data_IF_999714594706
#
_entry.id   IF_999714594706
#
_cell.length_a   1.000
_cell.length_b   1.000
_cell.length_c   1.000
_cell.angle_alpha   90.00
_cell.angle_beta   90.00
_cell.angle_gamma   90.00
#
_symmetry.space_group_name_H-M   'P 1'
#
loop_
_entity.id
_entity.type
_entity.pdbx_description
1 polymer ?
#
# COMPACT_ATOMS: atom_id res chain seq x y z
N UNK A 1 8.00 -9.41 5.25
CA UNK A 1 8.03 -10.13 4.15
C UNK A 1 8.89 -11.66 4.51
N UNK A 2 10.69 -11.76 4.80
CA UNK A 2 11.27 -12.66 4.94
C UNK A 2 11.48 -13.54 6.41
N UNK A 3 10.28 -13.11 7.09
CA UNK A 3 9.94 -14.25 8.42
C UNK A 3 8.71 -14.88 8.11
N UNK A 4 8.08 -14.50 6.83
CA UNK A 4 6.78 -15.55 6.71
C UNK A 4 7.38 -16.48 5.57
N UNK A 5 8.07 -16.22 4.78
CA UNK A 5 8.03 -16.39 3.72
C UNK A 5 9.92 -17.11 3.15
N UNK A 6 10.05 -18.05 4.58
CA UNK A 6 11.80 -18.90 3.92
C UNK A 6 11.97 -19.33 3.18
N UNK A 7 10.70 -19.85 2.33
CA UNK A 7 10.89 -20.53 1.25
C UNK A 7 10.66 -19.71 0.11
N UNK A 8 10.91 -18.57 0.10
CA UNK A 8 10.74 -18.12 -1.27
C UNK A 8 11.97 -17.00 -0.95
N UNK A 9 12.30 -17.22 -2.67
CA UNK A 9 13.33 -15.81 -3.11
C UNK A 9 12.96 -14.75 -3.09
N UNK A 10 13.13 -13.73 -2.05
CA UNK A 10 12.50 -12.83 -2.23
C UNK A 10 13.27 -11.42 -3.00
N UNK A 11 12.43 -10.58 -4.03
CA UNK A 11 12.95 -9.71 -4.92
C UNK A 11 12.01 -8.72 -4.63
N UNK A 12 12.63 -7.29 -4.52
CA UNK A 12 11.93 -5.77 -3.80
C UNK A 12 12.10 -4.62 -5.15
N UNK A 13 10.96 -4.20 -5.59
CA UNK A 13 11.69 -3.13 -6.11
C UNK A 13 10.72 -1.88 -5.44
N UNK A 14 11.39 -0.77 -5.61
CA UNK A 14 10.58 0.33 -5.53
C UNK A 14 9.68 0.95 -6.36
N UNK A 15 9.42 0.28 -7.94
CA UNK A 15 8.45 0.92 -9.27
C UNK A 15 8.84 -0.35 -9.45
N UNK A 16 7.51 0.05 -10.29
CA UNK A 16 7.07 -1.15 -11.42
C UNK A 16 8.08 -0.83 -13.11
N UNK A 17 8.52 0.09 -13.00
CA UNK A 17 9.29 0.79 -13.81
C UNK A 17 10.91 -0.06 -13.52
N UNK A 18 11.05 -0.09 -12.64
CA UNK A 18 12.58 -1.08 -12.06
C UNK A 18 12.78 -2.27 -12.57
N UNK A 19 11.45 -3.46 -12.81
CA UNK A 19 11.32 -4.82 -13.10
C UNK A 19 11.90 -5.03 -14.01
N UNK A 20 12.82 -5.74 -14.10
CA UNK A 20 13.14 -6.01 -15.21
C UNK A 20 12.58 -7.28 -15.50
N UNK A 21 12.36 -7.98 -17.37
CA UNK A 21 11.91 -8.66 -18.00
C UNK A 21 12.55 -9.74 -17.48
N UNK A 22 13.79 -10.19 -17.10
CA UNK A 22 14.42 -11.92 -16.28
C UNK A 22 13.81 -11.53 -14.73
N UNK A 23 13.87 -10.66 -14.21
CA UNK A 23 12.68 -11.12 -12.98
C UNK A 23 11.23 -11.51 -12.73
N UNK A 24 10.52 -10.70 -14.11
CA UNK A 24 9.45 -11.20 -13.64
C UNK A 24 8.97 -12.64 -14.70
N UNK A 25 9.82 -13.19 -15.25
CA UNK A 25 9.85 -14.27 -15.90
C UNK A 25 10.48 -15.68 -15.11
N UNK A 26 11.15 -15.40 -13.80
CA UNK A 26 11.72 -16.05 -13.03
C UNK A 26 10.58 -16.19 -11.79
N UNK A 27 9.40 -15.37 -11.33
CA UNK A 27 8.58 -14.92 -10.66
C UNK A 27 7.26 -15.78 -10.94
N UNK A 28 7.42 -16.52 -9.97
CA UNK A 28 6.16 -17.81 -9.88
C UNK A 28 4.34 -16.13 -9.33
N UNK A 29 4.95 -15.71 -8.29
CA UNK A 29 4.54 -14.74 -7.75
C UNK A 29 4.84 -13.14 -7.69
N UNK A 30 4.28 -11.97 -7.62
CA UNK A 30 4.31 -10.45 -7.49
C UNK A 30 3.38 -9.93 -6.34
N UNK A 31 3.83 -8.99 -5.34
CA UNK A 31 3.11 -8.84 -4.71
C UNK A 31 3.41 -6.57 -4.84
N UNK A 32 2.14 -6.19 -5.55
CA UNK A 32 2.22 -5.07 -5.98
C UNK A 32 2.28 -4.26 -4.85
N UNK A 33 1.77 -3.06 -4.41
CA UNK A 33 1.65 -1.94 -3.38
C UNK A 33 0.61 -0.83 -4.17
N UNK A 34 -0.50 -0.94 -4.21
CA UNK A 34 -1.30 0.32 -5.00
C UNK A 34 -1.63 0.88 -3.60
N UNK A 35 -1.41 0.83 -2.23
CA UNK A 35 -1.54 1.84 -1.30
C UNK A 35 -1.82 3.11 -1.02
N UNK A 36 -0.64 3.69 -2.21
CA UNK A 36 -0.24 4.62 -2.15
C UNK A 36 -0.67 6.04 -2.97
N UNK A 37 -0.74 7.46 -2.35
CA UNK A 37 -1.81 8.49 -3.28
C UNK A 37 -0.75 8.49 -5.04
N UNK A 38 -1.40 8.39 -5.65
CA UNK A 38 -1.48 8.43 -7.13
C UNK A 38 -2.18 9.69 -7.77
N UNK A 39 -1.50 10.43 -8.61
CA UNK A 39 -2.22 11.30 -9.22
C UNK A 39 -2.80 10.80 -10.42
N UNK A 40 -2.72 9.49 -11.03
CA UNK A 40 -3.26 8.98 -12.14
C UNK A 40 -3.42 7.27 -11.74
N UNK A 41 -4.26 6.72 -10.91
CA UNK A 41 -4.74 5.63 -10.54
C UNK A 41 -4.97 4.35 -12.17
N UNK A 42 -5.07 5.40 -12.90
CA UNK A 42 -5.69 4.23 -13.97
C UNK A 42 -4.55 4.19 -14.79
N UNK A 43 -3.75 5.21 -15.17
CA UNK A 43 -2.04 5.15 -16.27
C UNK A 43 -1.50 3.55 -15.57
N UNK A 44 -1.66 3.51 -14.20
CA UNK A 44 -0.93 2.47 -13.24
C UNK A 44 -1.06 1.43 -13.51
N UNK A 45 -3.01 1.18 -13.20
CA UNK A 45 -3.41 -0.05 -13.84
C UNK A 45 -3.06 -0.34 -15.15
N UNK A 46 -3.20 0.27 -15.94
CA UNK A 46 -3.22 -0.17 -17.58
C UNK A 46 -1.78 -0.13 -17.76
N UNK A 47 -0.91 -0.06 -17.14
CA UNK A 47 0.71 -0.67 -17.26
C UNK A 47 0.56 -1.88 -15.82
N UNK A 48 0.09 -2.16 -15.21
CA UNK A 48 -0.20 -3.29 -14.40
C UNK A 48 -1.19 -4.34 -15.58
N UNK A 49 -2.09 -4.24 -16.20
CA UNK A 49 -3.03 -4.42 -17.14
C UNK A 49 -2.15 -5.03 -18.11
N UNK A 50 -0.88 -4.45 -18.96
CA UNK A 50 -0.21 -4.62 -19.96
C UNK A 50 0.84 -6.14 -19.10
N UNK A 51 2.01 -6.08 -17.77
CA UNK A 51 2.42 -6.53 -17.72
C UNK A 51 1.90 -8.09 -17.35
N UNK A 52 0.60 -7.96 -16.92
CA UNK A 52 -0.40 -9.14 -16.48
C UNK A 52 -0.60 -10.36 -18.05
N UNK A 53 -0.64 -9.32 -19.01
CA UNK A 53 -1.31 -9.91 -20.21
C UNK A 53 0.08 -10.79 -20.82
N UNK A 54 1.02 -10.14 -20.63
CA UNK A 54 2.40 -10.83 -21.34
C UNK A 54 2.85 -11.60 -20.53
N UNK A 55 2.87 -12.04 -18.88
CA UNK A 55 2.94 -13.00 -18.13
C UNK A 55 1.90 -13.40 -17.40
N UNK A 56 1.56 -14.23 -18.10
CA UNK A 56 0.23 -15.05 -17.68
C UNK A 56 0.05 -15.95 -16.71
N UNK A 57 1.61 -16.28 -16.46
CA UNK A 57 1.79 -17.58 -15.45
C UNK A 57 2.25 -16.68 -14.02
N UNK A 58 2.12 -15.88 -14.15
CA UNK A 58 2.38 -14.73 -12.59
C UNK A 58 0.66 -14.81 -11.66
N UNK A 59 1.14 -15.41 -11.00
CA UNK A 59 0.21 -15.33 -9.84
C UNK A 59 0.37 -13.63 -9.06
N UNK A 60 -0.79 -12.46 -8.82
CA UNK A 60 -0.82 -11.55 -9.14
C UNK A 60 -0.90 -11.01 -7.83
N UNK A 61 -1.00 -10.50 -6.83
CA UNK A 61 -1.28 -10.20 -5.92
C UNK A 61 -1.42 -8.10 -5.40
N UNK A 62 -2.17 -7.59 -5.43
CA UNK A 62 -2.75 -6.34 -5.97
C UNK A 62 -2.90 -5.60 -4.15
N UNK A 63 -1.76 -4.96 -3.03
CA UNK A 63 -3.07 -4.39 -2.42
C UNK A 63 -3.06 -3.15 -2.56
N UNK A 64 -4.49 -2.54 -2.10
CA UNK A 64 -5.41 -1.73 -3.01
C UNK A 64 -6.05 -1.03 -2.05
N UNK A 65 -5.97 0.31 -1.79
CA UNK A 65 -6.52 1.37 -0.92
C UNK A 65 -7.59 1.37 -2.34
N UNK A 66 -8.56 1.91 -0.91
CA UNK A 66 -10.35 1.98 -1.94
C UNK A 66 -10.57 3.10 -2.48
N UNK A 67 -9.53 4.04 -2.54
CA UNK A 67 -9.72 4.74 -3.80
C UNK A 67 -9.27 4.68 -4.71
N UNK A 68 -8.80 3.35 -5.01
CA UNK A 68 -8.23 2.97 -6.23
C UNK A 68 -8.84 1.87 -6.65
N UNK A 69 -10.19 0.92 -5.94
CA UNK A 69 -10.74 0.14 -5.85
C UNK A 69 -11.63 0.02 -7.47
N UNK A 70 -12.42 0.95 -7.54
CA UNK A 70 -13.22 0.83 -8.95
C UNK A 70 -11.96 0.60 -10.62
N UNK A 71 -10.98 1.32 -10.80
CA UNK A 71 -9.95 0.97 -11.70
C UNK A 71 -9.15 -0.09 -11.26
N UNK A 72 -9.15 -0.91 -10.45
CA UNK A 72 -8.19 -1.90 -9.98
C UNK A 72 -9.45 -2.96 -10.13
N UNK A 73 -10.80 -3.30 -10.12
CA UNK A 73 -11.77 -3.38 -10.41
C UNK A 73 -11.90 -4.08 -11.98
N UNK A 74 -11.57 -3.07 -12.48
CA UNK A 74 -11.86 -2.63 -13.93
C UNK A 74 -11.14 -3.12 -14.80
N UNK A 75 -9.50 -2.84 -14.01
CA UNK A 75 -8.73 -3.18 -14.97
C UNK A 75 -7.28 -4.20 -14.28
N UNK A 76 -7.69 -4.99 -13.53
CA UNK A 76 -6.05 -5.72 -12.78
C UNK A 76 -7.18 -7.11 -12.24
N UNK A 77 -8.35 -6.75 -12.07
CA UNK A 77 -9.55 -8.05 -11.98
C UNK A 77 -9.33 -9.27 -13.18
N UNK A 78 -8.74 -10.69 -12.80
CA UNK A 78 -8.42 -11.52 -14.39
C UNK A 78 -8.31 -12.68 -13.17
N UNK A 79 -8.18 -14.31 -13.82
CA UNK A 79 -8.16 -15.64 -13.02
C UNK A 79 -6.74 -15.64 -12.36
N UNK A 80 -6.05 -14.97 -12.84
CA UNK A 80 -4.77 -14.97 -12.36
C UNK A 80 -4.27 -13.17 -11.00
N UNK A 81 -4.92 -12.58 -10.64
CA UNK A 81 -5.17 -11.58 -10.09
C UNK A 81 -5.65 -11.94 -8.57
N UNK A 82 -5.35 -11.43 -7.76
CA UNK A 82 -5.84 -11.27 -6.58
C UNK A 82 -5.51 -9.82 -5.75
N UNK A 83 -6.75 -9.14 -5.44
CA UNK A 83 -7.22 -7.74 -4.69
C UNK A 83 -7.42 -7.67 -3.18
N UNK A 84 -6.12 -7.67 -2.33
CA UNK A 84 -6.26 -7.15 -1.12
C UNK A 84 -6.25 -5.95 -0.57
N UNK A 85 -7.26 -5.93 0.08
CA UNK A 85 -7.47 -4.28 0.56
C UNK A 85 -6.21 -4.08 1.43
N UNK A 86 -5.05 -2.60 1.22
CA UNK A 86 -4.17 -2.01 1.92
C UNK A 86 -4.35 -1.80 3.41
N UNK A 87 -5.61 -2.12 3.97
CA UNK A 87 -5.75 -2.47 5.54
C UNK A 87 -5.96 -4.01 5.82
N UNK A 88 -6.06 -4.93 5.09
CA UNK A 88 -5.88 -6.29 5.45
C UNK A 88 -4.75 -7.00 6.16
N UNK A 89 -5.01 -7.59 7.38
CA UNK A 89 -3.92 -8.11 8.09
C UNK A 89 -3.14 -8.74 7.46
N UNK A 90 -1.90 -8.99 7.97
CA UNK A 90 -0.53 -9.21 7.28
C UNK A 90 -0.82 -11.31 7.12
N UNK A 91 -1.98 -11.74 8.06
CA UNK A 91 -2.16 -13.12 8.00
C UNK A 91 -2.76 -14.30 7.11
N UNK A 92 -3.49 -12.35 6.03
CA UNK A 92 -4.79 -12.47 4.65
C UNK A 92 -3.65 -12.59 3.79
N UNK A 93 -2.62 -11.83 3.76
CA UNK A 93 -1.58 -11.85 2.50
C UNK A 93 -0.99 -13.08 2.53
N UNK A 94 -0.44 -13.28 3.79
CA UNK A 94 0.29 -14.96 4.13
C UNK A 94 -0.18 -15.83 3.44
N UNK A 95 -1.69 -16.11 3.82
CA UNK A 95 -3.03 -16.87 3.62
C UNK A 95 -2.62 -16.94 2.16
N UNK A 96 -3.18 -15.57 1.32
CA UNK A 96 -3.39 -16.19 -0.06
C UNK A 96 -2.10 -16.04 -1.13
N UNK A 97 -0.94 -15.58 -0.41
CA UNK A 97 0.24 -16.18 -0.98
C UNK A 97 0.70 -17.56 -0.63
N UNK A 98 0.39 -18.64 0.26
CA UNK A 98 0.41 -19.75 0.85
C UNK A 98 -0.33 -20.55 -0.55
N UNK A 99 -2.14 -19.84 -0.40
CA UNK A 99 -2.78 -20.84 -1.48
C UNK A 99 -2.69 -20.61 -2.83
N UNK A 100 -1.52 -20.01 -3.18
CA UNK A 100 -1.18 -19.63 -4.91
C UNK A 100 -2.38 -19.32 -5.45
N UNK A 101 -2.50 -19.70 -6.73
CA UNK A 101 -3.45 -19.36 -7.94
C UNK A 101 -4.50 -20.29 -7.99
N UNK A 102 -4.53 -20.93 -6.48
CA UNK A 102 -6.00 -21.67 -6.69
C UNK A 102 -6.96 -21.33 -6.18
N UNK A 103 -7.06 -20.07 -5.56
CA UNK A 103 -8.17 -19.53 -5.15
C UNK A 103 -7.78 -17.82 -5.89
N UNK A 104 -7.26 -17.35 -7.12
CA UNK A 104 -7.21 -16.37 -7.51
C UNK A 104 -7.98 -16.04 -8.20
N UNK A 105 -8.55 -14.51 -8.35
CA UNK A 105 -10.01 -13.92 -8.66
C UNK A 105 -11.27 -13.53 -7.76
N UNK A 106 -9.80 -13.55 -6.22
CA UNK A 106 -10.31 -12.96 -5.10
C UNK A 106 -10.55 -11.39 -4.93
N UNK A 107 -11.56 -10.93 -4.66
CA UNK A 107 -11.26 -9.22 -4.18
C UNK A 107 -12.20 -9.75 -2.91
N UNK A 108 -10.68 -8.81 -2.18
CA UNK A 108 -11.45 -9.05 -0.29
C UNK A 108 -12.25 -8.33 0.02
N UNK A 109 -12.88 -8.73 0.85
CA UNK A 109 -14.50 -7.95 1.67
C UNK A 109 -14.48 -6.87 2.27
N UNK A 110 -12.73 -6.12 2.64
CA UNK A 110 -12.94 -5.07 3.06
C UNK A 110 -12.82 -4.36 1.88
N UNK A 111 -12.61 -4.39 0.69
CA UNK A 111 -12.52 -3.52 -0.58
C UNK A 111 -14.27 -3.34 -0.82
N UNK A 112 -15.11 -4.73 -0.96
CA UNK A 112 -16.72 -4.77 -1.15
C UNK A 112 -17.11 -3.88 0.24
N UNK A 113 -17.10 -4.32 1.21
CA UNK A 113 -17.85 -3.66 2.05
C UNK A 113 -18.37 -2.16 2.02
N UNK A 114 -19.58 -1.80 2.43
CA UNK A 114 -19.63 -0.02 2.71
C UNK A 114 -19.07 1.09 3.56
N UNK A 115 -17.96 1.61 3.33
CA UNK A 115 -17.06 2.34 4.63
C UNK A 115 -17.96 2.21 5.84
N UNK A 116 -17.71 0.76 6.91
CA UNK A 116 -18.33 0.72 8.20
C UNK A 116 -17.47 1.62 8.91
N UNK A 117 -18.32 2.29 9.06
CA UNK A 117 -18.22 3.13 10.57
C UNK A 117 -17.17 2.18 11.99
N UNK A 118 -16.16 1.76 11.95
CA UNK A 118 -15.05 0.85 12.24
C UNK A 118 -16.24 0.78 14.05
N UNK A 119 -16.85 -0.40 14.02
CA UNK A 119 -17.63 -1.00 15.15
C UNK A 119 -16.24 -2.03 15.11
N UNK A 120 -15.52 -2.62 14.49
CA UNK A 120 -15.37 -3.93 14.96
C UNK A 120 -13.59 -3.59 16.25
N UNK A 121 -13.89 -4.28 17.25
CA UNK A 121 -13.38 -3.98 18.66
C UNK A 121 -11.60 -3.70 18.10
N UNK A 122 -10.74 -3.57 17.45
CA UNK A 122 -9.75 -3.22 17.14
C UNK A 122 -9.02 -1.80 18.31
N UNK A 123 -8.92 -2.27 19.42
CA UNK A 123 -8.42 -1.32 20.27
C UNK A 123 -6.91 -0.97 20.33
N UNK A 124 -6.64 -0.24 18.51
CA UNK A 124 -5.87 0.98 18.94
C UNK A 124 -6.84 2.57 18.70
N UNK A 125 -6.93 3.09 19.25
CA UNK A 125 -7.54 4.48 18.89
C UNK A 125 -6.97 5.14 17.53
N UNK A 126 -7.86 5.09 16.81
CA UNK A 126 -7.23 5.22 15.69
C UNK A 126 -7.33 7.02 15.82
N UNK A 127 -5.59 7.10 16.02
CA UNK A 127 -5.40 8.28 15.81
C UNK A 127 -5.42 8.88 14.45
N UNK A 128 -6.05 9.61 14.13
CA UNK A 128 -6.54 10.50 13.03
C UNK A 128 -5.77 12.04 13.14
N UNK A 129 -4.11 11.89 12.12
CA UNK A 129 -4.08 13.43 12.07
C UNK A 129 -3.82 13.79 10.86
N UNK A 130 -3.95 15.60 11.18
CA UNK A 130 -3.66 16.29 10.00
C UNK A 130 -3.05 15.78 9.17
N UNK A 131 -3.35 16.61 7.52
CA UNK A 131 -2.30 15.99 6.73
C UNK A 131 -0.81 16.74 7.10
N UNK A 132 -0.94 18.27 7.36
CA UNK A 132 -0.15 18.90 8.31
C UNK A 132 0.75 18.30 8.91
N UNK A 133 0.05 17.69 10.35
CA UNK A 133 0.65 16.69 10.71
C UNK A 133 1.63 15.63 10.50
N UNK A 134 1.01 15.00 9.60
CA UNK A 134 1.85 13.55 8.67
C UNK A 134 2.75 14.10 8.29
N UNK A 135 2.86 15.26 7.46
CA UNK A 135 4.07 15.81 6.42
C UNK A 135 5.13 16.28 7.67
N UNK A 136 5.07 16.85 8.56
CA UNK A 136 6.00 16.80 9.72
C UNK A 136 6.69 15.91 10.14
N UNK A 137 5.70 14.88 10.58
CA UNK A 137 5.87 13.56 11.37
C UNK A 137 7.25 12.73 10.13
N UNK A 138 6.67 12.83 9.19
CA UNK A 138 7.69 12.15 8.36
C UNK A 138 8.60 12.85 7.76
N UNK A 139 8.90 13.75 7.63
CA UNK A 139 9.90 14.54 7.52
C UNK A 139 11.02 14.52 8.87
N UNK A 140 9.96 14.78 9.86
CA UNK A 140 11.34 14.32 11.15
C UNK A 140 11.74 12.83 11.33
N UNK A 141 10.90 11.86 11.30
CA UNK A 141 11.44 10.54 11.04
C UNK A 141 12.37 10.53 9.71
N UNK A 142 12.81 11.03 8.51
CA UNK A 142 13.81 11.01 7.97
C UNK A 142 15.14 11.72 8.33
N UNK A 143 15.27 12.13 9.77
CA UNK A 143 15.97 13.16 10.36
C UNK A 143 16.25 14.49 10.26
N UNK A 144 15.08 15.20 9.50
CA UNK A 144 15.06 16.53 9.18
C UNK A 144 14.68 17.37 10.18
N UNK A 145 15.74 18.49 10.92
CA UNK A 145 15.57 19.62 11.54
C UNK A 145 14.00 20.14 11.33
N UNK A 146 13.57 20.87 12.26
CA UNK A 146 12.47 22.14 12.51
C UNK A 146 12.62 22.92 11.18
N UNK A 147 13.61 24.16 11.17
CA UNK A 147 14.45 24.79 10.74
C UNK A 147 14.56 24.69 8.86
N UNK A 148 14.53 23.12 8.78
CA UNK A 148 14.42 22.52 7.02
C UNK A 148 13.53 22.51 6.88
N UNK A 149 12.76 21.82 7.84
CA UNK A 149 11.58 21.72 7.33
C UNK A 149 10.34 22.53 7.25
N UNK A 150 10.72 23.68 8.07
CA UNK A 150 9.92 24.80 8.14
C UNK A 150 10.15 25.56 6.65
N UNK A 151 11.62 25.83 6.34
CA UNK A 151 11.97 26.72 5.21
C UNK A 151 11.16 25.17 3.67
N UNK A 152 11.44 24.10 3.83
CA UNK A 152 10.77 23.58 2.62
C UNK A 152 9.12 23.51 2.31
N UNK A 153 8.48 23.70 3.84
CA UNK A 153 7.10 23.84 3.60
C UNK A 153 6.75 25.36 3.75
N UNK A 154 7.40 26.47 3.49
CA UNK A 154 7.26 27.62 3.73
C UNK A 154 6.24 28.03 5.05
N UNK A 155 6.66 27.46 5.77
CA UNK A 155 6.29 27.92 6.99
C UNK A 155 7.05 28.37 8.25
N UNK A 156 6.80 29.17 9.07
CA UNK A 156 7.44 29.18 10.42
C UNK A 156 7.39 28.21 11.02
N UNK A 157 8.72 28.37 11.45
CA UNK A 157 9.65 27.36 12.98
C UNK A 157 8.30 27.18 14.13
N UNK A 158 7.51 27.98 14.72
CA UNK A 158 6.71 28.02 15.07
C UNK A 158 5.24 27.27 14.95
N UNK A 159 4.78 27.36 13.39
CA UNK A 159 4.23 26.71 12.70
C UNK A 159 4.44 25.05 13.17
N UNK A 160 5.49 25.01 12.16
CA UNK A 160 6.15 22.85 12.49
C UNK A 160 6.34 22.90 13.72
N UNK A 161 6.83 23.60 14.96
CA UNK A 161 6.68 23.15 16.15
C UNK A 161 5.24 22.71 16.52
N UNK A 162 4.40 23.65 16.64
CA UNK A 162 3.15 23.81 16.52
C UNK A 162 2.29 22.12 16.58
N UNK A 163 2.07 21.87 15.19
CA UNK A 163 2.23 20.64 14.59
C UNK A 163 2.77 19.93 15.09
N UNK A 164 3.85 19.68 15.36
CA UNK A 164 4.66 18.78 15.51
C UNK A 164 4.07 17.99 17.14
N UNK A 165 4.04 19.66 18.13
CA UNK A 165 3.34 18.65 19.52
C UNK A 165 1.76 18.46 19.48
N UNK A 166 0.68 19.04 18.29
CA UNK A 166 -0.20 18.57 18.57
C UNK A 166 -0.12 16.72 17.92
N UNK A 167 0.54 16.47 16.72
CA UNK A 167 0.73 15.30 16.58
C UNK A 167 0.79 14.51 17.39
N UNK A 168 2.25 14.62 18.78
CA UNK A 168 2.65 13.73 19.73
C UNK A 168 1.51 13.84 20.78
N UNK A 169 0.91 14.90 21.08
CA UNK A 169 -0.44 14.73 22.27
C UNK A 169 -1.30 13.85 21.23
N UNK A 170 -2.03 13.56 20.47
CA UNK A 170 -2.78 13.01 19.74
C UNK A 170 -2.40 11.28 19.52
N UNK A 171 -0.97 11.43 19.42
CA UNK A 171 -0.38 9.70 19.36
C UNK A 171 -0.49 9.26 20.93
N UNK A 172 0.07 10.35 21.75
CA UNK A 172 0.03 9.70 23.14
C UNK A 172 -1.14 9.47 24.29
N UNK A 173 -2.07 9.58 22.97
CA UNK A 173 -3.58 8.97 23.80
C UNK A 173 -4.17 7.73 23.32
#
# INVERSE_FOLDING_TARGET
MRTHFPEYEIISSASAEDLTLLQLRRSGLVIADLAGESEDPRSVCEHYYSLISQYREIHWVFMVSRSWYSQAVELLMCPTATLLSDVEPIENLVKTVRSGNTHAERISAMLTSPAMNETHDFSYRSVILTLSERKVLRLLGKGWGINQIASLLKKSNKTISAQKNSAMRRLAR
#
